data_IF_338794029441
#
_entry.id   IF_338794029441
#
_cell.length_a   1.000
_cell.length_b   1.000
_cell.length_c   1.000
_cell.angle_alpha   90.00
_cell.angle_beta   90.00
_cell.angle_gamma   90.00
#
_symmetry.space_group_name_H-M   'P 1'
#
loop_
_entity.id
_entity.type
_entity.pdbx_description
1 polymer ?
#
# COMPACT_ATOMS: atom_id res chain seq x y z
N UNK A 1 -23.10 -8.89 -9.53
CA UNK A 1 -23.43 -7.96 -8.84
C UNK A 1 -22.70 -7.38 -8.58
N UNK A 2 -22.58 -6.88 -8.34
CA UNK A 2 -21.83 -6.08 -7.69
C UNK A 2 -22.03 -5.28 -6.73
N UNK A 3 -21.44 -5.23 -6.35
CA UNK A 3 -21.70 -4.47 -5.11
C UNK A 3 -21.76 -3.17 -5.26
N UNK A 4 -22.79 -2.69 -4.15
CA UNK A 4 -22.08 -1.18 -3.97
C UNK A 4 -21.19 -1.32 -2.71
N UNK A 5 -20.17 -0.28 -3.06
CA UNK A 5 -19.22 0.36 -2.43
C UNK A 5 -18.02 -0.73 -2.30
N UNK A 6 -18.36 -2.06 -3.05
CA UNK A 6 -17.68 -3.30 -3.35
C UNK A 6 -16.96 -3.10 -4.40
N UNK A 7 -17.23 -2.09 -5.35
CA UNK A 7 -16.36 -2.16 -6.70
C UNK A 7 -14.96 -1.46 -6.15
N UNK A 8 -14.05 -2.36 -6.64
CA UNK A 8 -12.48 -2.56 -6.72
C UNK A 8 -12.26 -1.98 -8.38
N UNK A 9 -10.82 -1.04 -7.83
CA UNK A 9 -10.23 -0.97 -9.66
C UNK A 9 -9.10 -0.85 -9.02
N UNK A 10 -8.27 -1.78 -10.20
CA UNK A 10 -6.56 -2.33 -10.27
C UNK A 10 -6.00 -1.53 -11.20
N UNK A 11 -5.18 -1.34 -10.32
CA UNK A 11 -3.59 -0.42 -10.72
C UNK A 11 -2.35 -1.52 -10.79
N UNK A 12 -1.66 -1.06 -12.11
CA UNK A 12 0.09 -1.12 -11.96
C UNK A 12 0.68 0.25 -11.37
N UNK A 13 1.41 0.21 -10.75
CA UNK A 13 2.04 1.33 -9.71
C UNK A 13 3.27 1.28 -9.57
N UNK A 14 4.29 2.26 -9.31
CA UNK A 14 5.58 2.62 -8.59
C UNK A 14 5.36 3.21 -7.59
N UNK A 15 6.21 2.42 -6.68
CA UNK A 15 6.31 3.32 -5.10
C UNK A 15 7.40 4.09 -5.77
N UNK A 16 6.87 5.58 -5.36
CA UNK A 16 8.13 6.23 -5.38
C UNK A 16 8.77 6.92 -4.30
N UNK A 17 7.74 6.56 -2.74
CA UNK A 17 8.16 6.43 -1.69
C UNK A 17 7.57 5.96 -0.51
N UNK A 18 8.12 5.70 0.22
CA UNK A 18 7.43 5.15 1.87
C UNK A 18 7.22 6.65 2.71
N UNK A 19 6.18 6.76 3.11
CA UNK A 19 6.36 7.85 3.89
C UNK A 19 5.78 7.69 5.67
N UNK A 20 5.56 7.07 5.81
CA UNK A 20 5.54 5.82 6.97
C UNK A 20 4.96 4.26 6.76
N UNK A 21 5.29 3.47 7.84
CA UNK A 21 4.64 1.94 8.01
C UNK A 21 3.19 2.19 7.56
N UNK A 22 2.68 3.18 7.14
CA UNK A 22 1.30 2.86 6.27
C UNK A 22 0.81 3.50 5.15
N UNK A 23 1.71 4.33 5.29
CA UNK A 23 1.43 5.52 3.53
C UNK A 23 2.68 5.94 3.21
N UNK A 24 1.69 5.07 1.74
CA UNK A 24 2.95 5.20 0.34
C UNK A 24 2.69 6.16 -0.34
N UNK A 25 3.77 6.61 -1.44
CA UNK A 25 3.74 7.30 -2.91
C UNK A 25 3.38 6.57 -3.38
N UNK A 26 2.74 6.72 -4.95
CA UNK A 26 2.63 6.15 -5.83
C UNK A 26 2.26 6.75 -7.24
N UNK A 27 3.07 6.31 -8.13
CA UNK A 27 2.93 6.91 -9.38
C UNK A 27 1.93 5.56 -10.13
N UNK A 28 0.64 6.06 -10.37
CA UNK A 28 0.01 5.01 -11.07
C UNK A 28 0.00 5.10 -12.44
N UNK A 29 0.03 3.83 -13.26
CA UNK A 29 -0.22 4.06 -14.47
C UNK A 29 -1.56 3.55 -14.99
N UNK A 30 -2.21 4.77 -15.40
CA UNK A 30 -3.30 4.96 -16.20
C UNK A 30 -3.54 4.49 -17.63
N UNK A 31 -2.53 3.70 -18.47
CA UNK A 31 -2.43 3.27 -19.72
C UNK A 31 -2.81 5.05 -20.38
N UNK A 32 -2.65 4.46 -21.72
CA UNK A 32 -2.32 5.86 -22.50
C UNK A 32 -1.22 6.59 -22.18
N UNK A 33 -0.12 6.04 -21.53
CA UNK A 33 1.40 6.99 -21.48
C UNK A 33 0.64 7.87 -20.25
N UNK A 34 -0.49 7.72 -19.54
CA UNK A 34 -1.13 8.64 -18.30
C UNK A 34 -1.06 8.27 -16.87
N UNK A 35 0.09 9.05 -16.28
CA UNK A 35 1.21 8.47 -14.74
C UNK A 35 -0.17 9.33 -14.26
N UNK A 36 -0.31 9.15 -12.95
CA UNK A 36 -1.65 9.94 -11.52
C UNK A 36 -0.13 9.64 -10.72
N UNK A 37 0.32 11.00 -9.83
CA UNK A 37 1.03 10.25 -8.24
C UNK A 37 0.21 10.60 -7.66
N UNK A 38 -0.04 9.77 -6.42
CA UNK A 38 -1.06 10.43 -5.30
C UNK A 38 -0.52 9.53 -4.53
N UNK A 39 -0.93 9.81 -3.34
CA UNK A 39 -1.02 9.05 -1.66
C UNK A 39 -1.86 8.50 -1.79
N UNK A 40 -1.35 6.87 -0.86
CA UNK A 40 -2.53 5.91 -0.41
C UNK A 40 -1.94 5.38 1.19
N UNK A 41 -2.99 5.23 1.80
CA UNK A 41 -3.03 4.77 3.06
C UNK A 41 -3.66 3.33 2.85
N UNK A 42 -2.44 2.21 3.14
CA UNK A 42 -2.63 0.80 3.73
C UNK A 42 -3.95 0.41 4.26
N UNK A 43 -4.99 -0.28 3.70
CA UNK A 43 -6.13 -0.41 3.96
C UNK A 43 -6.24 -1.47 4.76
N UNK A 44 -6.97 -1.35 5.89
CA UNK A 44 -7.45 -2.73 7.33
C UNK A 44 -5.99 -2.79 8.07
N UNK A 45 -5.00 -1.61 8.14
CA UNK A 45 -3.93 -2.08 9.08
C UNK A 45 -3.79 -0.58 10.05
N UNK A 46 -2.88 -0.60 10.82
CA UNK A 46 -2.46 0.11 11.66
C UNK A 46 -0.89 0.41 11.90
N UNK A 47 -0.15 1.18 11.25
CA UNK A 47 1.41 0.73 11.89
C UNK A 47 1.19 2.17 12.75
N UNK A 48 2.55 1.68 13.90
CA UNK A 48 3.11 2.85 14.90
C UNK A 48 3.50 4.09 14.00
N UNK A 49 2.85 4.88 14.83
CA UNK A 49 3.45 6.50 14.89
C UNK A 49 5.09 6.61 14.73
N UNK A 50 5.15 7.30 12.86
CA UNK A 50 6.96 7.54 12.90
C UNK A 50 7.99 7.95 14.25
N UNK A 51 7.25 8.61 14.81
CA UNK A 51 8.18 9.09 15.92
C UNK A 51 8.55 8.06 16.98
N UNK A 52 7.86 6.89 16.76
CA UNK A 52 8.92 6.07 17.47
C UNK A 52 9.55 4.88 17.30
N UNK A 53 10.57 4.22 18.04
CA UNK A 53 11.33 3.19 17.36
C UNK A 53 10.55 1.79 16.47
N UNK A 54 9.46 1.81 16.82
CA UNK A 54 8.47 0.53 16.05
C UNK A 54 8.25 1.51 15.12
N UNK A 55 7.78 2.36 15.15
CA UNK A 55 7.53 3.11 13.41
C UNK A 55 8.59 3.72 12.84
N UNK A 56 10.06 4.00 13.24
CA UNK A 56 10.69 3.60 12.32
C UNK A 56 10.85 2.23 11.57
N UNK A 57 10.96 1.23 12.24
CA UNK A 57 11.12 -0.05 11.93
C UNK A 57 9.97 -0.24 10.82
N UNK A 58 9.03 0.09 11.01
CA UNK A 58 7.71 -0.74 10.71
C UNK A 58 7.93 0.33 9.04
N UNK A 59 8.42 1.71 9.04
CA UNK A 59 8.33 2.35 7.50
C UNK A 59 9.77 1.92 7.32
N UNK A 60 11.00 1.42 7.76
CA UNK A 60 12.03 0.56 7.05
C UNK A 60 12.15 -0.46 6.44
N UNK A 61 10.68 -0.97 7.12
CA UNK A 61 10.25 -2.95 6.64
C UNK A 61 9.57 -2.42 5.46
N UNK A 62 8.87 -1.68 4.90
CA UNK A 62 7.91 -1.45 4.51
C UNK A 62 8.54 -0.46 2.71
N UNK A 63 9.67 0.18 2.90
CA UNK A 63 10.36 0.80 2.02
C UNK A 63 11.90 -0.36 1.68
N UNK A 64 11.96 -1.22 2.14
CA UNK A 64 13.00 -1.84 1.98
C UNK A 64 12.27 -3.55 1.26
N UNK A 65 10.95 -3.34 0.93
CA UNK A 65 10.62 -4.29 0.36
C UNK A 65 9.94 -3.90 -1.09
N UNK A 66 8.97 -2.47 -0.93
CA UNK A 66 8.20 -1.72 -1.54
C UNK A 66 8.76 -0.65 -2.65
N UNK A 67 9.65 0.35 -2.23
CA UNK A 67 10.08 1.99 -2.67
C UNK A 67 10.94 1.64 -3.97
N UNK A 68 10.43 2.05 -4.46
CA UNK A 68 11.11 2.07 -5.69
C UNK A 68 10.78 1.07 -6.95
N UNK A 69 9.83 -0.07 -6.38
CA UNK A 69 9.37 -1.09 -7.01
C UNK A 69 7.88 -1.12 -7.60
N UNK A 70 7.67 -1.81 -8.64
CA UNK A 70 6.55 -1.85 -9.60
C UNK A 70 5.32 -2.74 -8.50
N UNK A 71 4.21 -2.62 -8.05
CA UNK A 71 3.47 -3.01 -7.11
C UNK A 71 2.00 -2.63 -8.30
N UNK A 72 1.06 -4.07 -7.52
CA UNK A 72 -0.08 -3.48 -8.17
C UNK A 72 -1.39 -3.28 -6.77
N UNK A 73 -2.08 -2.26 -7.25
CA UNK A 73 -2.86 -1.22 -5.89
C UNK A 73 -4.27 -1.98 -6.42
N UNK A 74 -5.39 -2.01 -5.48
CA UNK A 74 -6.21 -2.24 -5.48
C UNK A 74 -6.82 -0.91 -4.75
N UNK A 75 -8.05 -0.25 -5.03
CA UNK A 75 -8.47 1.04 -4.57
C UNK A 75 -9.73 0.54 -4.55
N UNK A 76 -10.44 1.25 -3.41
CA UNK A 76 -11.79 0.98 -3.66
C UNK A 76 -12.83 2.42 -4.18
N UNK A 77 -13.47 2.59 -5.14
CA UNK A 77 -14.45 3.33 -5.77
C UNK A 77 -14.78 4.41 -5.27
N UNK A 78 -14.33 5.69 -4.98
CA UNK A 78 -14.44 7.03 -4.22
C UNK A 78 -14.43 6.56 -2.68
N UNK A 79 -13.28 6.08 -1.89
CA UNK A 79 -13.22 5.47 -1.02
C UNK A 79 -11.55 5.82 -0.24
N UNK A 80 -12.18 7.13 0.18
CA UNK A 80 -11.12 7.68 1.07
C UNK A 80 -11.24 7.95 2.47
N UNK A 81 -10.03 7.61 2.91
CA UNK A 81 -10.07 8.10 4.70
C UNK A 81 -10.07 9.75 4.73
N UNK A 82 -9.95 9.82 5.76
CA UNK A 82 -10.54 11.35 6.59
C UNK A 82 -9.62 12.24 6.47
N UNK A 83 -8.41 12.15 6.00
CA UNK A 83 -7.84 13.10 5.56
C UNK A 83 -7.06 13.04 3.75
N UNK A 84 -8.20 12.28 3.13
CA UNK A 84 -8.53 12.22 1.72
C UNK A 84 -6.96 11.25 1.02
N UNK A 85 -6.75 10.63 1.72
CA UNK A 85 -5.60 9.57 0.71
C UNK A 85 -7.00 8.24 0.61
N UNK A 86 -6.69 8.08 -0.46
CA UNK A 86 -7.60 6.51 -0.79
C UNK A 86 -6.59 5.44 -0.28
N UNK A 87 -7.87 4.69 0.54
CA UNK A 87 -7.51 3.53 0.87
C UNK A 87 -7.23 2.38 -0.01
N UNK A 88 -6.21 1.76 0.10
CA UNK A 88 -5.60 0.54 -1.05
C UNK A 88 -5.04 -0.90 -0.67
N UNK A 89 -5.40 -1.30 -1.00
CA UNK A 89 -4.96 -2.99 -0.88
C UNK A 89 -3.39 -2.98 -1.65
N UNK A 90 -2.47 -3.56 -1.44
CA UNK A 90 -1.21 -3.14 -2.08
C UNK A 90 -0.31 -4.87 -2.36
N UNK A 91 0.17 -5.39 -3.50
CA UNK A 91 0.74 -6.38 -3.82
C UNK A 91 1.77 -6.35 -4.28
N UNK A 92 2.77 -7.18 -3.94
CA UNK A 92 4.29 -6.53 -4.22
C UNK A 92 4.85 -8.21 -4.61
N UNK A 93 6.35 -8.62 -5.17
CA UNK A 93 6.84 -9.37 -4.63
C UNK A 93 7.80 -9.43 -3.60
N UNK A 94 7.48 -10.90 -3.22
CA UNK A 94 8.28 -10.99 -2.14
C UNK A 94 9.84 -12.17 -2.13
N UNK A 95 10.93 -11.45 -2.40
CA UNK A 95 12.16 -12.75 -2.47
C UNK A 95 11.86 -13.81 -1.20
N UNK A 96 11.63 -13.58 -0.19
CA UNK A 96 11.08 -14.46 0.78
C UNK A 96 10.51 -15.32 0.76
N UNK A 97 9.03 -15.43 -0.25
CA UNK A 97 8.24 -16.52 -0.43
C UNK A 97 7.78 -16.44 -2.04
N UNK A 98 9.60 -16.82 -2.61
CA UNK A 98 9.85 -16.93 -4.12
C UNK A 98 9.47 -16.19 -5.09
N UNK A 99 9.14 -15.05 -4.74
CA UNK A 99 8.97 -14.13 -5.29
C UNK A 99 7.39 -14.19 -5.77
N UNK A 100 6.64 -14.58 -5.02
CA UNK A 100 4.89 -14.64 -5.07
C UNK A 100 4.11 -13.33 -4.74
N UNK A 101 3.17 -13.10 -5.56
CA UNK A 101 2.13 -11.95 -5.12
C UNK A 101 1.93 -12.13 -4.00
N UNK A 102 1.99 -11.06 -3.18
CA UNK A 102 1.88 -11.15 -1.57
C UNK A 102 1.16 -9.76 -1.35
N UNK A 103 -0.10 -9.76 -0.64
CA UNK A 103 -0.67 -8.11 -0.30
C UNK A 103 0.20 -7.90 1.05
N UNK A 104 0.87 -6.54 1.29
CA UNK A 104 1.93 -6.25 1.68
C UNK A 104 0.96 -6.06 2.97
N UNK A 105 -0.56 -5.77 3.18
CA UNK A 105 -1.14 -5.14 4.26
C UNK A 105 -0.72 -6.22 5.25
N UNK A 106 -1.26 -7.63 4.47
CA UNK A 106 -1.13 -8.87 5.73
C UNK A 106 -0.20 -9.10 5.87
N UNK A 107 1.04 -8.98 5.25
CA UNK A 107 2.62 -9.70 5.35
C UNK A 107 2.85 -8.71 6.76
N UNK A 108 2.64 -7.18 6.70
CA UNK A 108 2.61 -6.29 7.37
C UNK A 108 2.39 -6.88 8.87
N UNK A 109 1.38 -7.51 9.43
CA UNK A 109 0.15 -7.40 10.25
C UNK A 109 1.53 -8.59 10.90
N UNK A 110 1.23 -9.74 9.84
CA UNK A 110 2.09 -11.43 10.13
C UNK A 110 3.30 -11.24 10.57
N UNK A 111 3.99 -10.37 9.87
CA UNK A 111 5.45 -9.59 10.06
C UNK A 111 5.54 -8.77 12.15
N UNK A 112 4.31 -8.71 12.63
CA UNK A 112 4.45 -7.84 13.38
C UNK A 112 4.68 -6.75 13.10
N UNK A 113 4.72 -5.74 11.93
CA UNK A 113 5.38 -4.61 11.61
C UNK A 113 3.64 -3.52 12.13
N UNK A 114 2.35 -3.81 11.96
CA UNK A 114 1.38 -3.63 12.20
C UNK A 114 0.40 -3.86 12.86
N UNK A 115 -0.94 -3.63 12.97
CA UNK A 115 -1.99 -3.97 13.96
C UNK A 115 -3.05 -4.22 13.10
N UNK A 116 -4.25 -5.38 12.76
CA UNK A 116 -5.06 -5.20 11.78
C UNK A 116 -5.93 -4.24 12.55
N UNK A 117 -7.16 -3.37 11.54
CA UNK A 117 -8.10 -2.54 12.40
C UNK A 117 -8.96 -2.98 12.50
#
# INVERSE_FOLDING_TARGET
MREEGGVMYEYLAKVTRVIDGDTIEVEIDLGFKIKHTTILRLSGINAPELRTPEGVAAKAWLAQRIEGKSVAVRTFKDRKEKYGRYLALVEYHDPKYDNQWLCVNTVMVVEGMAVKM
#
